data_IF_340574301290
#
_entry.id   IF_340574301290
#
_cell.length_a   1.000
_cell.length_b   1.000
_cell.length_c   1.000
_cell.angle_alpha   90.00
_cell.angle_beta   90.00
_cell.angle_gamma   90.00
#
_symmetry.space_group_name_H-M   'P 1'
#
loop_
_entity.id
_entity.type
_entity.pdbx_description
1 polymer ?
#
# COMPACT_ATOMS: atom_id res chain seq x y z
N UNK A 1 -5.64 18.15 13.32
CA UNK A 1 -5.80 16.57 12.96
C UNK A 1 -4.08 16.14 12.36
N UNK A 2 -3.94 15.14 12.56
CA UNK A 2 -2.68 14.32 12.53
C UNK A 2 -2.32 14.57 11.22
N UNK A 3 -1.39 14.12 10.43
CA UNK A 3 -0.84 13.61 8.91
C UNK A 3 -1.37 12.30 9.15
N UNK A 4 -1.60 11.40 7.44
CA UNK A 4 -2.27 10.00 7.69
C UNK A 4 -0.80 9.23 6.88
N UNK A 5 -0.72 8.44 7.38
CA UNK A 5 0.50 7.64 7.22
C UNK A 5 -0.89 5.95 6.56
N UNK A 6 -0.70 5.84 5.08
CA UNK A 6 -1.32 4.59 4.77
C UNK A 6 -0.44 3.68 4.41
N UNK A 7 -0.56 2.71 4.38
CA UNK A 7 0.17 1.40 4.02
C UNK A 7 -1.00 0.57 3.23
N UNK A 8 -0.07 0.13 2.03
CA UNK A 8 -0.54 -0.72 1.12
C UNK A 8 0.12 -1.77 1.16
N UNK A 9 -1.14 -3.02 1.69
CA UNK A 9 -0.74 -4.00 1.82
C UNK A 9 -1.20 -4.90 1.08
N UNK A 10 -0.08 -6.52 0.96
CA UNK A 10 -1.01 -7.49 0.43
C UNK A 10 0.13 -8.37 1.02
N UNK A 11 -0.80 -9.41 1.85
CA UNK A 11 -0.40 -10.26 2.94
C UNK A 11 -0.95 -11.74 2.51
N UNK A 12 -0.47 -12.19 1.83
CA UNK A 12 -0.95 -13.92 1.41
C UNK A 12 -0.28 -14.91 1.98
N UNK A 13 1.03 -14.45 2.86
CA UNK A 13 1.73 -15.03 3.87
C UNK A 13 2.17 -14.87 4.80
N UNK A 14 2.23 -15.73 6.15
CA UNK A 14 2.74 -15.54 7.63
C UNK A 14 3.70 -14.53 7.51
N UNK A 15 4.54 -14.43 6.91
CA UNK A 15 5.52 -13.55 6.66
C UNK A 15 5.21 -12.35 6.29
N UNK A 16 4.84 -12.16 5.44
CA UNK A 16 4.31 -10.76 5.23
C UNK A 16 3.65 -9.96 6.06
N UNK A 17 2.46 -10.98 6.88
CA UNK A 17 1.55 -10.21 8.05
C UNK A 17 2.69 -10.10 8.97
N UNK A 18 3.78 -10.78 9.18
CA UNK A 18 4.53 -10.15 10.08
C UNK A 18 5.72 -8.87 10.10
N UNK A 19 5.66 -8.84 8.56
CA UNK A 19 6.41 -7.42 8.26
C UNK A 19 5.53 -6.40 8.33
N UNK A 20 4.33 -6.35 7.88
CA UNK A 20 3.73 -5.62 8.17
C UNK A 20 2.62 -4.90 9.28
N UNK A 21 3.04 -6.15 10.45
CA UNK A 21 3.43 -5.65 11.80
C UNK A 21 3.56 -5.11 12.09
N UNK A 22 5.24 -5.66 11.70
CA UNK A 22 6.53 -4.46 12.53
C UNK A 22 5.96 -3.21 11.90
N UNK A 23 6.19 -2.99 10.73
CA UNK A 23 5.74 -1.60 10.49
C UNK A 23 4.67 -0.85 11.01
N UNK A 24 3.63 -1.57 11.19
CA UNK A 24 1.83 -0.78 12.51
C UNK A 24 2.69 -0.56 13.60
N UNK A 25 3.43 -1.13 14.51
CA UNK A 25 3.83 -1.61 15.32
C UNK A 25 5.14 -0.36 15.43
N UNK A 26 5.86 0.57 14.44
CA UNK A 26 6.45 1.02 14.53
C UNK A 26 5.82 2.55 14.62
N UNK A 27 5.02 2.88 13.63
CA UNK A 27 3.93 4.12 13.32
C UNK A 27 2.93 3.92 14.63
N UNK A 28 2.62 3.04 15.20
CA UNK A 28 1.66 3.04 16.44
C UNK A 28 2.38 3.57 17.64
N UNK A 29 3.88 2.83 17.58
CA UNK A 29 4.45 3.61 18.86
C UNK A 29 4.76 5.21 18.97
N UNK A 30 5.19 5.45 17.46
CA UNK A 30 5.34 7.06 16.96
C UNK A 30 4.12 7.83 17.40
N UNK A 31 3.13 7.34 17.20
CA UNK A 31 1.59 7.99 17.39
C UNK A 31 1.78 9.46 17.13
N UNK A 32 2.80 10.15 16.19
CA UNK A 32 2.22 11.38 15.69
C UNK A 32 1.69 11.18 14.36
N UNK A 33 1.32 10.34 13.85
CA UNK A 33 0.80 10.23 12.62
C UNK A 33 -0.88 9.12 12.95
N UNK A 34 -1.63 9.57 12.06
CA UNK A 34 -3.14 8.42 11.93
C UNK A 34 -2.50 7.66 11.00
N UNK A 35 -3.33 6.18 11.12
CA UNK A 35 -2.48 5.08 11.00
C UNK A 35 -3.57 4.41 9.82
N UNK A 36 -4.16 4.63 8.59
CA UNK A 36 -4.40 3.75 7.67
C UNK A 36 -3.82 2.31 7.35
N UNK A 37 -4.66 1.29 6.95
CA UNK A 37 -4.24 -0.07 6.48
C UNK A 37 -4.85 0.32 4.98
N UNK A 38 -4.55 -0.66 3.97
CA UNK A 38 -5.41 -0.82 2.82
C UNK A 38 -4.85 -2.45 2.43
N UNK A 39 -6.14 -3.12 2.14
CA UNK A 39 -5.15 -4.29 1.92
C UNK A 39 -6.39 -4.76 1.11
N UNK A 40 -5.93 -5.77 0.06
CA UNK A 40 -6.73 -6.71 -0.40
C UNK A 40 -6.81 -7.89 -0.10
N UNK A 41 -6.04 -8.99 1.20
CA UNK A 41 -6.30 -9.65 2.29
C UNK A 41 -6.68 -9.20 3.24
N UNK A 42 -7.11 -10.33 3.73
CA UNK A 42 -7.72 -9.75 5.19
C UNK A 42 -6.72 -9.60 6.54
N UNK A 43 -6.99 -8.25 7.12
CA UNK A 43 -6.05 -7.66 7.60
C UNK A 43 -6.14 -8.57 9.54
N UNK A 44 -5.22 -9.01 9.97
CA UNK A 44 -5.31 -9.60 11.24
C UNK A 44 -5.96 -8.68 12.43
N UNK A 45 -6.52 -9.04 13.16
CA UNK A 45 -7.29 -7.98 14.61
C UNK A 45 -6.25 -7.41 15.23
N UNK A 46 -4.98 -8.08 15.61
CA UNK A 46 -3.87 -7.38 16.49
C UNK A 46 -3.28 -6.22 15.45
N UNK A 47 -3.41 -6.17 14.57
CA UNK A 47 -2.85 -5.21 13.20
C UNK A 47 -4.10 -3.93 13.17
N UNK A 48 -5.43 -4.44 13.08
CA UNK A 48 -6.80 -3.32 12.73
C UNK A 48 -6.53 -2.41 14.36
N UNK A 49 -6.10 -3.06 15.54
CA UNK A 49 -6.50 -2.57 16.62
C UNK A 49 -5.25 -1.16 16.89
N UNK A 50 -4.29 -1.43 15.59
CA UNK A 50 -3.55 -0.41 16.25
C UNK A 50 -3.65 0.36 15.26
N UNK A 51 -4.57 0.49 14.05
CA UNK A 51 -4.69 1.51 13.33
C UNK A 51 -5.98 2.59 13.47
N UNK A 52 -5.91 3.83 13.03
CA UNK A 52 -7.19 4.70 12.90
C UNK A 52 -8.12 3.92 12.11
N UNK A 53 -7.99 2.96 10.98
CA UNK A 53 -8.95 2.61 9.80
C UNK A 53 -7.82 1.44 9.59
N UNK A 54 -8.98 0.58 9.42
CA UNK A 54 -8.35 -0.23 7.99
C UNK A 54 -9.68 -0.95 7.20
N UNK A 55 -8.64 -0.52 5.95
CA UNK A 55 -9.93 -1.09 4.95
C UNK A 55 -9.59 -2.29 3.98
N UNK A 56 -10.73 -3.33 4.17
CA UNK A 56 -10.06 -4.33 3.51
C UNK A 56 -10.74 -4.62 1.61
N UNK A 57 -10.24 -4.32 0.64
CA UNK A 57 -10.70 -4.14 -0.51
C UNK A 57 -10.90 -6.35 -1.64
N UNK A 58 -11.84 -6.85 -0.67
CA UNK A 58 -12.01 -8.33 -1.34
C UNK A 58 -12.21 -8.25 -2.40
N UNK A 59 -12.66 -7.48 -3.36
CA UNK A 59 -12.95 -7.60 -4.67
C UNK A 59 -11.52 -6.88 -5.41
N UNK A 60 -10.66 -6.81 -4.79
CA UNK A 60 -9.18 -6.09 -5.84
C UNK A 60 -8.96 -7.88 -6.41
N UNK A 61 -9.66 -8.28 -7.28
CA UNK A 61 -9.15 -9.15 -8.06
C UNK A 61 -8.04 -9.37 -8.91
N UNK A 62 -7.25 -8.05 -9.29
CA UNK A 62 -6.00 -7.95 -10.18
C UNK A 62 -5.11 -8.42 -9.98
N UNK A 63 -4.76 -8.89 -8.67
CA UNK A 63 -3.90 -9.84 -8.23
C UNK A 63 -3.81 -11.29 -8.04
N UNK A 64 -5.22 -11.86 -8.10
CA UNK A 64 -5.61 -12.98 -8.40
C UNK A 64 -5.80 -14.02 -10.27
N UNK A 65 -6.12 -13.14 -11.16
CA UNK A 65 -6.27 -13.47 -12.13
C UNK A 65 -4.83 -13.82 -12.75
N UNK A 66 -3.84 -14.45 -12.40
CA UNK A 66 -2.29 -14.68 -12.71
C UNK A 66 -2.31 -15.75 -13.74
N UNK A 67 -3.96 -16.55 -14.22
CA UNK A 67 -3.61 -17.56 -15.41
C UNK A 67 -3.93 -16.88 -16.83
N UNK A 68 -2.57 -15.84 -17.06
CA UNK A 68 -3.12 -15.27 -18.39
C UNK A 68 -3.30 -16.37 -19.50
N UNK A 69 -2.72 -18.16 -19.15
CA UNK A 69 -2.85 -18.97 -20.19
C UNK A 69 -4.17 -19.55 -19.98
N UNK A 70 -5.41 -18.89 -19.21
CA UNK A 70 -6.53 -19.72 -19.63
C UNK A 70 -7.43 -18.30 -20.32
N UNK A 71 -6.43 -17.18 -20.93
CA UNK A 71 -7.44 -16.08 -21.44
C UNK A 71 -7.18 -16.15 -23.10
N UNK A 72 -8.29 -16.20 -23.87
CA UNK A 72 -8.36 -17.00 -25.37
C UNK A 72 -7.53 -16.34 -26.02
N UNK A 73 -6.97 -14.78 -25.79
CA UNK A 73 -6.38 -13.75 -26.58
C UNK A 73 -4.79 -14.11 -26.18
N UNK A 74 -4.56 -15.26 -25.29
CA UNK A 74 -2.93 -15.10 -25.14
C UNK A 74 -1.97 -15.90 -26.13
N UNK A 75 -0.99 -15.43 -26.31
CA UNK A 75 -0.54 -16.21 -27.81
C UNK A 75 1.07 -17.15 -26.96
N UNK A 76 0.90 -18.43 -27.33
CA UNK A 76 2.02 -19.14 -26.48
C UNK A 76 3.14 -19.31 -26.92
N UNK A 77 2.89 -18.47 -27.96
CA UNK A 77 4.34 -18.38 -29.02
C UNK A 77 5.29 -17.33 -27.70
N UNK A 78 5.06 -16.27 -27.28
CA UNK A 78 5.58 -15.10 -26.52
C UNK A 78 5.21 -15.66 -25.15
N UNK A 79 5.33 -16.75 -24.41
CA UNK A 79 5.09 -16.73 -23.62
C UNK A 79 6.05 -16.28 -22.07
N UNK A 80 7.18 -16.13 -22.51
CA UNK A 80 8.30 -15.47 -21.04
C UNK A 80 8.04 -14.18 -21.70
N UNK A 81 7.98 -13.31 -22.56
CA UNK A 81 8.01 -11.99 -23.18
C UNK A 81 6.33 -11.20 -22.60
N UNK A 82 5.13 -12.04 -22.51
CA UNK A 82 4.08 -11.67 -22.46
C UNK A 82 3.96 -12.05 -20.65
N UNK A 83 4.41 -12.64 -19.97
CA UNK A 83 4.66 -13.30 -18.68
C UNK A 83 5.46 -12.40 -18.03
N UNK A 84 6.67 -11.75 -18.38
CA UNK A 84 7.04 -10.83 -17.89
C UNK A 84 6.53 -9.30 -18.01
N UNK A 85 5.98 -9.14 -19.29
CA UNK A 85 5.36 -7.56 -18.90
C UNK A 85 3.62 -7.69 -18.16
N UNK A 86 3.12 -8.76 -18.83
CA UNK A 86 1.79 -8.64 -18.00
C UNK A 86 1.19 -9.20 -16.77
N UNK A 87 1.70 -10.20 -16.30
CA UNK A 87 1.55 -10.74 -15.00
C UNK A 87 2.47 -10.06 -13.68
N UNK A 88 3.60 -10.22 -14.36
CA UNK A 88 4.42 -9.49 -13.12
C UNK A 88 4.77 -7.70 -13.21
N UNK A 89 4.24 -7.02 -13.68
CA UNK A 89 4.29 -5.45 -14.04
C UNK A 89 3.34 -5.16 -13.53
N UNK A 90 2.05 -5.78 -14.76
CA UNK A 90 0.50 -4.40 -14.77
C UNK A 90 -0.53 -5.17 -13.82
N UNK A 91 -0.37 -6.03 -13.60
CA UNK A 91 -1.72 -6.58 -12.57
C UNK A 91 -1.19 -6.38 -11.31
N UNK A 92 0.45 -6.10 -10.65
CA UNK A 92 0.63 -5.87 -9.13
C UNK A 92 0.19 -4.49 -8.97
N UNK A 93 1.14 -3.65 -9.82
CA UNK A 93 0.72 -2.00 -10.00
C UNK A 93 -0.58 -1.38 -10.28
N UNK A 94 -1.72 -2.15 -10.87
CA UNK A 94 -3.22 -1.67 -10.94
C UNK A 94 -3.38 -2.08 -9.89
N UNK A 95 -3.20 -3.20 -8.73
CA UNK A 95 -3.52 -3.78 -7.18
C UNK A 95 -3.40 -2.69 -6.41
N UNK A 96 -2.14 -2.47 -6.61
CA UNK A 96 -1.30 -1.11 -5.93
C UNK A 96 -2.19 0.06 -6.14
N UNK A 97 -2.46 0.78 -7.51
CA UNK A 97 -3.07 1.77 -7.27
C UNK A 97 -4.48 2.04 -7.38
N UNK A 98 -5.54 0.59 -6.91
CA UNK A 98 -6.85 0.42 -6.63
C UNK A 98 -6.96 0.86 -5.12
N UNK A 99 -5.64 0.37 -4.14
CA UNK A 99 -5.31 0.43 -2.62
C UNK A 99 -4.97 2.11 -2.43
N UNK A 100 -4.67 2.83 -3.45
CA UNK A 100 -4.00 3.86 -3.27
C UNK A 100 -5.24 4.95 -3.63
N UNK A 101 -5.96 4.85 -4.72
CA UNK A 101 -7.36 5.37 -4.88
C UNK A 101 -8.48 5.30 -3.78
N UNK A 102 -8.20 3.96 -3.89
CA UNK A 102 -9.34 4.27 -2.20
C UNK A 102 -8.98 4.34 -0.64
N UNK A 103 -7.31 4.78 -0.24
CA UNK A 103 -7.27 4.77 0.60
C UNK A 103 -7.13 6.80 0.54
N UNK A 104 -6.90 6.82 -0.51
CA UNK A 104 -6.88 8.50 -1.07
C UNK A 104 -8.37 8.92 -1.02
N UNK A 105 -9.23 8.37 -1.27
CA UNK A 105 -10.59 8.79 -1.09
C UNK A 105 -11.24 9.01 -0.28
N UNK A 106 -10.85 7.87 0.72
CA UNK A 106 -11.58 7.73 2.07
C UNK A 106 -10.73 9.38 2.68
N UNK A 107 -9.34 8.66 2.85
CA UNK A 107 -8.72 10.10 3.13
C UNK A 107 -9.09 11.57 3.59
N UNK A 108 -9.65 11.95 1.31
CA UNK A 108 -10.06 12.49 1.53
C UNK A 108 -11.54 13.33 2.24
N UNK A 109 -12.53 12.07 2.39
CA UNK A 109 -13.54 12.04 2.79
C UNK A 109 -13.91 12.31 4.25
N UNK A 110 -12.53 11.87 4.96
CA UNK A 110 -11.84 11.99 6.91
C UNK A 110 -11.25 13.54 6.95
N UNK A 111 -11.14 14.02 6.00
CA UNK A 111 -10.88 15.54 5.87
C UNK A 111 -9.75 15.88 6.34
N UNK A 112 -8.69 14.56 6.08
CA UNK A 112 -6.87 14.57 5.94
C UNK A 112 -6.75 15.64 5.05
N UNK A 113 -5.15 16.60 5.55
CA UNK A 113 -4.99 17.14 4.69
C UNK A 113 -3.54 16.67 3.63
N UNK A 114 -3.07 16.49 4.54
CA UNK A 114 -1.69 15.21 3.91
C UNK A 114 -1.70 13.62 4.42
N UNK A 115 -1.10 12.99 3.47
CA UNK A 115 -1.48 11.83 3.00
C UNK A 115 0.34 11.42 3.02
N UNK A 116 0.67 10.04 3.77
CA UNK A 116 2.08 9.68 3.09
C UNK A 116 1.37 8.02 2.45
N UNK A 117 1.89 7.99 1.63
CA UNK A 117 2.28 6.63 0.99
C UNK A 117 3.29 5.50 1.51
N UNK A 118 3.27 4.33 1.97
CA UNK A 118 4.30 3.15 2.10
C UNK A 118 3.67 2.34 2.03
N UNK A 119 4.60 1.37 1.47
CA UNK A 119 4.36 0.01 1.22
C UNK A 119 4.44 -1.07 2.47
N UNK A 120 3.98 -2.30 3.18
CA UNK A 120 3.82 -3.14 3.96
C UNK A 120 5.39 -3.59 4.09
N UNK A 121 6.18 -3.09 3.29
CA UNK A 121 7.63 -3.92 3.09
C UNK A 121 8.55 -3.01 3.43
N UNK A 122 8.14 -1.64 4.05
CA UNK A 122 9.17 -0.72 4.18
C UNK A 122 9.59 -0.68 5.74
N UNK A 123 10.87 -0.54 5.86
CA UNK A 123 11.83 0.14 7.18
C UNK A 123 11.82 1.02 7.32
N UNK A 124 10.91 1.63 8.04
CA UNK A 124 10.74 2.71 9.02
C UNK A 124 12.35 3.08 9.97
N UNK A 125 13.29 3.52 9.91
CA UNK A 125 14.37 2.96 10.59
C UNK A 125 14.28 4.64 11.19
N UNK A 126 13.83 5.36 11.14
CA UNK A 126 13.15 6.67 11.38
C UNK A 126 12.16 7.43 11.05
N UNK A 127 11.27 8.35 11.95
CA UNK A 127 10.00 8.99 11.16
C UNK A 127 10.62 10.97 10.63
N UNK A 128 11.70 11.19 10.44
CA UNK A 128 12.57 12.54 10.45
C UNK A 128 12.02 12.70 8.81
N UNK A 129 12.30 11.74 8.24
CA UNK A 129 12.42 11.81 6.48
C UNK A 129 10.13 12.18 6.09
N UNK A 130 9.51 11.78 6.84
CA UNK A 130 8.41 11.65 7.08
C UNK A 130 7.81 13.42 7.27
N UNK A 131 8.47 13.49 8.38
CA UNK A 131 8.18 15.12 9.11
C UNK A 131 8.53 15.98 8.50
N UNK A 132 9.94 15.67 7.66
CA UNK A 132 10.54 17.25 6.69
C UNK A 132 9.68 16.89 5.06
N UNK A 133 8.73 15.74 4.70
CA UNK A 133 8.38 15.62 3.49
C UNK A 133 6.79 15.97 4.27
N UNK A 134 6.15 15.47 5.04
CA UNK A 134 4.99 16.57 5.73
C UNK A 134 5.30 18.38 5.50
N UNK A 135 6.69 18.41 5.96
CA UNK A 135 7.00 20.75 5.95
C UNK A 135 6.82 20.74 4.61
N UNK A 136 7.04 19.98 3.50
CA UNK A 136 7.22 20.16 2.08
C UNK A 136 5.55 20.31 1.34
N UNK A 137 4.74 19.45 2.23
CA UNK A 137 3.76 19.50 1.59
C UNK A 137 2.71 20.32 1.92
N UNK A 138 3.19 21.51 2.89
CA UNK A 138 2.91 23.00 2.99
C UNK A 138 2.84 23.99 1.64
N UNK A 139 3.67 23.02 1.02
CA UNK A 139 4.05 23.96 -0.34
C UNK A 139 4.42 23.33 -1.87
N UNK A 140 4.14 22.23 -1.50
CA UNK A 140 3.82 21.46 -3.02
C UNK A 140 2.65 20.51 -2.44
N UNK A 141 1.68 20.40 -3.79
CA UNK A 141 0.38 19.68 -4.04
C UNK A 141 0.97 18.15 -4.04
N UNK A 142 2.60 17.77 -4.48
CA UNK A 142 3.12 16.28 -4.44
C UNK A 142 4.20 16.26 -4.18
N UNK A 143 5.06 15.18 -3.56
CA UNK A 143 6.37 14.84 -3.19
C UNK A 143 6.52 13.57 -3.19
N UNK A 144 7.57 13.01 -4.58
CA UNK A 144 7.69 11.83 -4.60
C UNK A 144 9.07 11.83 -4.19
N UNK A 145 9.11 10.78 -3.19
CA UNK A 145 10.24 10.14 -3.06
C UNK A 145 10.97 8.90 -2.78
N UNK A 146 11.89 8.75 -3.56
CA UNK A 146 11.92 7.14 -3.45
C UNK A 146 13.43 6.88 -3.06
N UNK A 147 13.56 6.63 -1.96
CA UNK A 147 15.11 5.69 -1.10
C UNK A 147 15.60 4.52 -1.55
N UNK A 148 15.99 4.63 -2.91
CA UNK A 148 16.98 3.31 -3.41
C UNK A 148 18.29 2.85 -2.43
N UNK A 149 17.76 1.65 -1.52
CA UNK A 149 18.58 1.17 -1.05
C UNK A 149 19.61 0.73 -1.53
#
# INVERSE_FOLDING_TARGET
MKDLIIVSSYCDTKQKEDILRNLVNQCYKENSFDLMVVSHTTIPDDISKKTTLSLYDSKNELLYDWDLRSKPWFNPGNEREIQSIFTGFFNSHLAIWRMIILGNSVAKNLGYKKVHHIEYDCDIKDFTEIYDNSKLLDTYDCINYTKII
#
